data_IF_894284485125
#
_entry.id   IF_894284485125
#
_cell.length_a   1.000
_cell.length_b   1.000
_cell.length_c   1.000
_cell.angle_alpha   90.00
_cell.angle_beta   90.00
_cell.angle_gamma   90.00
#
_symmetry.space_group_name_H-M   'P 1'
#
loop_
_entity.id
_entity.type
_entity.pdbx_description
1 polymer ?
#
# COMPACT_ATOMS: atom_id res chain seq x y z
N UNK A 1 -4.01 -13.73 17.29
CA UNK A 1 -3.06 -13.10 17.22
C UNK A 1 -2.35 -11.99 16.03
N UNK A 2 -1.96 -12.48 15.12
CA UNK A 2 -1.74 -11.93 13.65
C UNK A 2 -3.49 -10.93 13.21
N UNK A 3 -4.61 -11.40 13.26
CA UNK A 3 -5.41 -10.83 12.97
C UNK A 3 -5.82 -9.63 13.84
N UNK A 4 -5.77 -9.95 15.01
CA UNK A 4 -5.87 -8.80 15.88
C UNK A 4 -4.55 -7.49 16.23
N UNK A 5 -3.39 -8.18 15.87
CA UNK A 5 -2.11 -7.46 15.70
C UNK A 5 -2.35 -6.45 14.21
N UNK A 6 -2.76 -6.91 13.09
CA UNK A 6 -3.13 -6.24 11.81
C UNK A 6 -4.71 -4.80 12.09
N UNK A 7 -5.31 -5.79 12.73
CA UNK A 7 -6.40 -4.44 12.86
C UNK A 7 -6.19 -3.54 13.88
N UNK A 8 -4.99 -3.73 15.09
CA UNK A 8 -4.78 -2.76 16.15
C UNK A 8 -3.68 -2.07 15.56
N UNK A 9 -2.79 -2.51 14.73
CA UNK A 9 -1.46 -1.43 14.66
C UNK A 9 -2.05 -1.15 12.66
N UNK A 10 -2.13 -1.75 11.85
CA UNK A 10 -2.86 -1.80 10.62
C UNK A 10 -4.44 -1.52 9.98
N UNK A 11 -4.85 -0.24 10.70
CA UNK A 11 -6.34 -0.12 10.18
C UNK A 11 -6.89 -0.10 9.10
N UNK A 12 -7.86 -0.42 8.85
CA UNK A 12 -8.45 -0.67 7.38
C UNK A 12 -8.02 0.84 6.51
N UNK A 13 -8.26 2.10 7.67
CA UNK A 13 -8.17 3.42 7.06
C UNK A 13 -6.73 3.58 6.84
N UNK A 14 -5.78 3.02 7.17
CA UNK A 14 -4.29 3.39 6.54
C UNK A 14 -4.57 2.39 5.23
N UNK A 15 -4.94 1.25 5.34
CA UNK A 15 -5.09 0.73 3.96
C UNK A 15 -5.50 1.14 2.93
N UNK A 16 -7.04 1.67 2.97
CA UNK A 16 -7.46 2.35 2.11
C UNK A 16 -6.47 4.01 1.70
N UNK A 17 -6.34 4.69 2.54
CA UNK A 17 -5.20 5.47 2.59
C UNK A 17 -3.69 5.27 1.46
N UNK A 18 -2.81 4.04 1.67
CA UNK A 18 -2.23 3.13 0.72
C UNK A 18 -2.56 3.29 -0.72
N UNK A 19 -3.35 2.60 -0.59
CA UNK A 19 -4.58 2.29 -2.01
C UNK A 19 -4.65 3.76 -2.91
N UNK A 20 -4.97 4.79 -1.76
CA UNK A 20 -5.13 6.08 -2.82
C UNK A 20 -4.06 7.03 -3.23
N UNK A 21 -3.06 6.59 -2.51
CA UNK A 21 -1.91 7.13 -2.16
C UNK A 21 -0.98 6.27 -3.68
N UNK A 22 -1.25 5.44 -4.03
CA UNK A 22 -0.84 3.98 -5.26
C UNK A 22 -1.31 4.61 -6.53
N UNK A 23 -3.31 5.04 -6.33
CA UNK A 23 -3.85 5.44 -7.40
C UNK A 23 -3.65 6.53 -7.94
N UNK A 24 -2.53 7.69 -7.47
CA UNK A 24 -2.74 8.62 -7.45
C UNK A 24 -1.26 8.78 -7.85
N UNK A 25 -0.07 7.84 -7.45
CA UNK A 25 1.05 7.40 -7.69
C UNK A 25 1.62 8.22 -9.09
N UNK A 26 2.27 9.03 -9.39
CA UNK A 26 2.71 9.34 -10.55
C UNK A 26 3.95 9.77 -10.59
N UNK A 27 5.13 9.55 -11.46
CA UNK A 27 6.41 10.02 -11.66
C UNK A 27 7.31 11.48 -11.04
N UNK A 28 6.26 12.07 -11.90
CA UNK A 28 6.96 13.83 -11.34
C UNK A 28 7.66 13.68 -11.54
N UNK A 29 8.76 14.58 -10.90
CA UNK A 29 10.08 14.95 -10.78
C UNK A 29 11.05 13.97 -9.97
N UNK A 30 10.22 12.92 -9.82
CA UNK A 30 11.16 12.19 -8.97
C UNK A 30 11.99 11.11 -9.89
N UNK A 31 13.20 10.43 -9.77
CA UNK A 31 14.15 9.86 -11.00
C UNK A 31 13.53 8.18 -10.73
N UNK A 32 13.60 7.50 -11.93
CA UNK A 32 13.18 6.21 -12.13
C UNK A 32 13.22 5.35 -11.49
N UNK A 33 14.91 5.50 -10.54
CA UNK A 33 14.51 4.42 -9.34
C UNK A 33 13.89 4.87 -7.76
N UNK A 34 13.80 6.12 -7.33
CA UNK A 34 12.78 6.39 -6.66
C UNK A 34 11.26 6.16 -6.86
N UNK A 35 10.99 6.51 -7.78
CA UNK A 35 9.63 5.91 -8.27
C UNK A 35 9.74 4.72 -7.75
N UNK A 36 10.32 3.89 -8.56
CA UNK A 36 10.25 2.43 -8.55
C UNK A 36 9.89 1.80 -7.22
N UNK A 37 10.94 2.15 -6.04
CA UNK A 37 10.88 2.02 -4.99
C UNK A 37 9.83 2.24 -3.97
N UNK A 38 8.92 3.54 -4.33
CA UNK A 38 7.66 3.92 -4.23
C UNK A 38 6.68 2.89 -4.90
N UNK A 39 6.74 2.52 -6.18
CA UNK A 39 5.38 1.82 -6.73
C UNK A 39 5.57 0.12 -5.79
N UNK A 40 6.68 -0.09 -5.93
CA UNK A 40 6.88 -1.73 -5.34
C UNK A 40 6.28 -1.90 -3.64
N UNK A 41 6.70 -0.35 -2.96
CA UNK A 41 6.40 -0.15 -1.42
C UNK A 41 4.94 -0.19 -1.42
N UNK A 42 4.03 0.81 -2.18
CA UNK A 42 2.76 0.95 -2.24
C UNK A 42 1.74 -0.35 -2.85
N UNK A 43 2.53 -0.80 -3.80
CA UNK A 43 1.97 -2.45 -4.79
C UNK A 43 1.82 -3.96 -2.98
N UNK A 44 2.82 -3.60 -2.44
CA UNK A 44 2.13 -4.46 -1.17
C UNK A 44 0.72 -4.40 -0.77
N UNK A 45 0.53 -3.16 -0.30
CA UNK A 45 -0.89 -3.14 0.32
C UNK A 45 -1.89 -3.45 -0.60
N UNK A 46 -1.86 -3.27 -1.89
CA UNK A 46 -3.01 -3.75 -2.87
C UNK A 46 -3.14 -5.08 -2.52
N UNK A 47 -1.76 -6.24 -2.63
CA UNK A 47 -1.75 -7.50 -2.67
C UNK A 47 -2.19 -8.29 -1.48
N UNK A 48 -2.09 -7.05 -0.62
CA UNK A 48 -2.81 -7.67 0.98
C UNK A 48 -4.04 -7.17 1.10
N UNK A 49 -4.83 -6.84 0.58
CA UNK A 49 -6.59 -6.42 0.28
C UNK A 49 -6.87 -7.79 -0.50
N UNK A 50 -6.31 -8.17 -1.76
CA UNK A 50 -6.38 -9.47 -2.83
C UNK A 50 -6.45 -10.47 -2.05
N UNK A 51 -5.96 -10.77 -1.15
CA UNK A 51 -5.11 -11.94 -0.61
C UNK A 51 -6.02 -12.13 1.01
N UNK A 52 -7.48 -11.19 1.46
CA UNK A 52 -8.25 -11.16 2.35
C UNK A 52 -9.27 -11.45 1.45
N UNK A 53 -9.80 -11.26 0.59
CA UNK A 53 -11.18 -11.34 -0.72
C UNK A 53 -11.06 -12.41 -1.21
N UNK A 54 -9.94 -13.37 -1.17
CA UNK A 54 -9.99 -14.71 -1.66
C UNK A 54 -10.17 -15.67 -0.84
#
# INVERSE_FOLDING_TARGET
FKRVFLEKYFPESVRHAKEAEFMRLHQGGMTISEYAMRFEHLARFYSQAISEAL
#
